data_IF_466660066851
#
_entry.id   IF_466660066851
#
_cell.length_a   1.000
_cell.length_b   1.000
_cell.length_c   1.000
_cell.angle_alpha   90.00
_cell.angle_beta   90.00
_cell.angle_gamma   90.00
#
_symmetry.space_group_name_H-M   'P 1'
#
loop_
_entity.id
_entity.type
_entity.pdbx_description
1 polymer ?
#
# COMPACT_ATOMS: atom_id res chain seq x y z
N UNK A 1 25.62 5.15 17.75
CA UNK A 1 24.47 5.66 17.69
C UNK A 1 24.01 5.10 15.89
N UNK A 2 24.98 4.72 14.97
CA UNK A 2 24.29 4.39 13.26
C UNK A 2 24.18 2.71 13.89
N UNK A 3 23.83 1.89 14.68
CA UNK A 3 23.80 0.96 14.39
C UNK A 3 22.13 0.63 14.76
N UNK A 4 21.58 1.70 15.15
CA UNK A 4 19.79 1.99 15.43
C UNK A 4 19.36 1.88 13.93
N UNK A 5 19.20 2.77 12.94
CA UNK A 5 19.10 3.05 12.17
C UNK A 5 19.10 1.62 10.52
N UNK A 6 20.45 1.10 10.68
CA UNK A 6 20.34 -0.16 9.61
C UNK A 6 19.49 -1.20 10.07
N UNK A 7 19.62 -1.34 11.47
CA UNK A 7 18.57 -2.65 11.75
C UNK A 7 17.32 -2.48 11.62
N UNK A 8 16.44 -1.37 11.53
CA UNK A 8 15.01 -0.50 11.10
C UNK A 8 14.51 -0.65 9.62
N UNK A 9 16.15 -0.63 8.66
CA UNK A 9 15.29 -0.19 7.25
C UNK A 9 15.45 -1.97 7.04
N UNK A 10 16.77 -2.91 7.33
CA UNK A 10 16.57 -4.61 7.92
C UNK A 10 15.64 -4.57 7.69
N UNK A 11 14.43 -4.60 9.17
CA UNK A 11 13.26 -5.26 9.77
C UNK A 11 12.13 -4.89 8.47
N UNK A 12 11.94 -3.40 8.10
CA UNK A 12 11.24 -2.78 7.34
C UNK A 12 11.11 -3.95 5.32
N UNK A 13 12.55 -3.95 5.24
CA UNK A 13 12.99 -4.91 3.82
C UNK A 13 12.15 -6.10 4.09
N UNK A 14 12.67 -6.36 5.29
CA UNK A 14 12.03 -7.61 5.16
C UNK A 14 10.63 -8.05 5.62
N UNK A 15 10.00 -7.40 5.89
CA UNK A 15 8.53 -6.97 6.46
C UNK A 15 7.69 -6.89 4.64
N UNK A 16 8.30 -5.88 3.68
CA UNK A 16 7.95 -5.29 1.90
C UNK A 16 7.83 -6.76 1.46
N UNK A 17 9.30 -7.77 1.70
CA UNK A 17 10.05 -8.93 0.94
C UNK A 17 8.91 -10.04 1.42
N UNK A 18 8.11 -9.87 2.62
CA UNK A 18 7.70 -10.73 2.96
C UNK A 18 5.86 -10.82 2.05
N UNK A 19 5.68 -9.53 1.59
CA UNK A 19 4.68 -9.69 0.73
C UNK A 19 5.10 -9.22 -0.55
N UNK A 20 6.04 -9.73 -1.55
CA UNK A 20 6.26 -9.56 -2.55
C UNK A 20 7.12 -8.65 -2.92
N UNK A 21 7.70 -7.63 -2.19
CA UNK A 21 8.90 -6.90 -2.59
C UNK A 21 7.95 -5.17 -2.66
N UNK A 22 9.42 -4.60 -2.68
CA UNK A 22 8.43 -2.93 -2.84
C UNK A 22 7.59 -2.41 -4.58
N UNK A 23 8.34 -3.56 -5.31
CA UNK A 23 7.59 -3.00 -6.55
C UNK A 23 6.25 -3.30 -6.60
N UNK A 24 5.60 -4.48 -6.31
CA UNK A 24 4.04 -4.60 -6.06
C UNK A 24 3.97 -4.15 -4.60
N UNK A 25 4.64 -3.82 -3.46
CA UNK A 25 3.75 -3.49 -2.23
C UNK A 25 3.62 -2.08 -2.22
N UNK A 26 3.81 -1.24 -2.94
CA UNK A 26 4.42 0.31 -3.16
C UNK A 26 5.32 0.69 -1.75
N UNK A 27 5.98 2.05 -2.52
CA UNK A 27 7.09 2.34 -1.95
C UNK A 27 6.63 3.76 -0.85
N UNK A 28 5.61 4.25 -0.91
CA UNK A 28 5.25 5.16 0.12
C UNK A 28 4.94 4.68 1.39
N UNK A 29 5.39 6.08 2.43
CA UNK A 29 5.63 5.54 3.49
C UNK A 29 4.89 4.72 4.71
N UNK A 30 2.99 4.96 3.68
CA UNK A 30 1.82 4.70 4.03
C UNK A 30 2.25 3.30 4.00
N UNK A 31 2.18 2.49 2.76
CA UNK A 31 2.01 1.42 2.02
C UNK A 31 3.82 0.62 3.01
N UNK A 32 4.57 1.27 2.95
CA UNK A 32 5.75 0.24 3.68
C UNK A 32 5.31 -0.10 5.62
N UNK A 33 4.51 1.14 5.82
CA UNK A 33 4.06 1.27 7.76
C UNK A 33 3.39 0.39 8.03
N UNK A 34 1.90 0.11 7.13
CA UNK A 34 1.11 -0.96 6.66
C UNK A 34 2.06 -2.04 6.29
N UNK A 35 2.35 -2.41 5.65
CA UNK A 35 3.12 -3.96 5.39
C UNK A 35 4.04 -4.55 6.74
N UNK A 36 4.80 -3.29 7.05
CA UNK A 36 5.50 -3.74 8.10
C UNK A 36 4.64 -4.04 9.51
N UNK A 37 3.46 -3.21 9.33
CA UNK A 37 2.96 -3.18 10.87
C UNK A 37 2.11 -4.86 10.83
N UNK A 38 1.66 -5.48 9.36
CA UNK A 38 0.92 -7.10 9.41
C UNK A 38 1.92 -7.63 9.28
N UNK A 39 3.43 -7.82 8.97
CA UNK A 39 4.51 -8.56 9.03
C UNK A 39 4.82 -8.78 10.77
N UNK A 40 4.64 -7.59 11.66
CA UNK A 40 5.25 -7.35 12.69
C UNK A 40 4.56 -7.51 14.05
N UNK A 41 3.06 -6.93 13.59
CA UNK A 41 2.25 -7.09 14.63
C UNK A 41 1.14 -7.92 14.72
N UNK A 42 1.07 -8.40 13.70
CA UNK A 42 -0.30 -8.85 13.23
C UNK A 42 -1.49 -9.02 14.28
N UNK A 43 -1.69 -7.19 13.41
CA UNK A 43 -2.81 -6.63 13.78
C UNK A 43 -4.48 -6.84 13.58
N UNK A 44 -5.16 -7.13 14.30
CA UNK A 44 -6.27 -7.41 13.71
C UNK A 44 -7.50 -6.29 12.90
N UNK A 45 -6.47 -5.27 13.39
CA UNK A 45 -6.95 -3.71 12.54
C UNK A 45 -5.82 -2.82 12.81
N UNK A 46 -6.04 -2.28 11.36
CA UNK A 46 -4.93 -1.27 11.04
C UNK A 46 -5.45 -0.17 10.79
N UNK A 47 -5.60 1.22 11.41
CA UNK A 47 -5.83 2.09 11.19
C UNK A 47 -4.84 3.25 10.40
N UNK A 48 -5.14 3.90 9.54
CA UNK A 48 -4.40 5.19 8.86
C UNK A 48 -5.23 6.37 9.36
N UNK A 49 -4.41 7.46 9.72
CA UNK A 49 -4.65 8.67 10.20
C UNK A 49 -3.70 9.95 9.26
N UNK A 50 -4.47 11.17 8.46
CA UNK A 50 -3.42 11.96 7.92
C UNK A 50 -3.09 11.53 6.82
N UNK A 51 -3.21 10.15 5.98
CA UNK A 51 -2.47 9.59 5.41
C UNK A 51 -3.12 9.75 3.76
N UNK A 52 -3.92 11.14 3.65
CA UNK A 52 -4.82 11.23 2.33
C UNK A 52 -3.91 11.12 1.04
N UNK A 53 -2.68 11.19 0.99
CA UNK A 53 -2.39 11.14 -0.75
C UNK A 53 -2.21 12.03 -1.67
N UNK A 54 -2.98 13.77 -1.24
CA UNK A 54 -2.74 14.75 -1.99
C UNK A 54 -1.60 15.30 -2.21
N UNK A 55 -0.88 15.63 -3.29
CA UNK A 55 0.30 16.31 -3.15
C UNK A 55 -0.03 17.99 -3.71
N UNK A 56 -0.48 18.52 -3.15
CA UNK A 56 -0.32 20.20 -3.68
C UNK A 56 0.62 20.33 -4.73
N UNK A 57 0.52 20.73 -6.24
CA UNK A 57 1.62 21.49 -6.67
C UNK A 57 2.04 22.95 -6.52
N UNK A 58 0.78 23.76 -5.52
CA UNK A 58 1.26 24.84 -5.17
C UNK A 58 0.49 25.13 -3.74
N UNK A 59 1.11 26.12 -3.24
CA UNK A 59 0.37 26.38 -1.70
C UNK A 59 1.51 25.72 -0.78
N UNK A 60 1.41 25.50 0.78
CA UNK A 60 1.46 25.10 1.75
C UNK A 60 1.28 23.46 0.99
N UNK A 61 2.63 23.11 1.18
CA UNK A 61 2.80 21.43 1.21
C UNK A 61 3.12 20.47 1.84
N UNK A 62 3.46 20.66 3.13
CA UNK A 62 3.62 20.10 4.40
C UNK A 62 2.63 20.90 5.45
N UNK A 63 2.27 20.26 6.67
CA UNK A 63 2.23 20.65 7.75
C UNK A 63 2.69 22.03 8.30
N UNK A 64 4.08 21.49 7.93
CA UNK A 64 5.22 22.52 8.40
C UNK A 64 5.60 23.87 8.20
N UNK A 65 4.89 24.12 6.70
CA UNK A 65 4.89 24.76 5.79
C UNK A 65 5.15 24.92 4.62
N UNK A 66 6.71 25.59 3.80
CA UNK A 66 6.71 25.35 2.21
C UNK A 66 7.60 24.44 2.65
N UNK A 67 7.81 23.25 1.92
CA UNK A 67 8.59 22.41 1.38
C UNK A 67 8.26 21.95 -0.43
N UNK A 68 9.78 21.35 -0.96
CA UNK A 68 9.38 20.75 -1.83
C UNK A 68 8.48 19.69 -1.67
N UNK A 69 7.25 19.61 -2.19
CA UNK A 69 6.13 18.35 -2.16
C UNK A 69 7.30 17.49 -3.04
N UNK A 70 7.43 16.09 -1.75
CA UNK A 70 7.91 14.75 -2.34
C UNK A 70 6.94 14.59 -4.00
N UNK A 71 6.65 14.86 -5.03
CA UNK A 71 5.94 14.51 -6.25
C UNK A 71 5.81 13.16 -5.70
N UNK A 72 4.39 12.87 -5.55
CA UNK A 72 4.44 11.45 -6.54
C UNK A 72 4.94 11.26 -7.61
N UNK A 73 6.66 10.69 -7.15
CA UNK A 73 7.29 10.68 -8.78
C UNK A 73 6.81 9.43 -9.21
N UNK A 74 7.53 9.65 -10.94
CA UNK A 74 6.84 8.58 -11.93
C UNK A 74 7.87 7.37 -11.45
N UNK A 75 6.94 7.18 -10.26
CA UNK A 75 7.93 5.78 -9.63
C UNK A 75 7.35 4.50 -10.04
N UNK A 76 7.91 3.42 -10.37
CA UNK A 76 7.32 2.26 -10.86
C UNK A 76 6.54 1.27 -10.09
N UNK A 77 6.66 1.76 -8.67
CA UNK A 77 5.94 1.04 -7.54
C UNK A 77 4.68 1.76 -7.38
N UNK A 78 4.40 2.86 -7.70
CA UNK A 78 3.32 4.00 -7.56
C UNK A 78 2.43 3.57 -9.13
N UNK A 79 2.00 3.16 -10.02
CA UNK A 79 1.48 3.16 -11.16
C UNK A 79 0.36 3.28 -10.62
N UNK A 80 -0.41 2.60 -9.79
CA UNK A 80 -1.97 2.45 -9.63
C UNK A 80 -1.89 2.78 -7.83
N UNK A 81 -2.15 4.45 -7.46
CA UNK A 81 -2.55 4.13 -5.69
C UNK A 81 -3.59 3.23 -5.17
N UNK A 82 -4.39 3.36 -6.27
CA UNK A 82 -5.50 2.31 -5.93
C UNK A 82 -5.82 0.71 -5.95
N UNK A 83 -4.91 0.62 -7.05
CA UNK A 83 -4.38 -1.02 -6.85
C UNK A 83 -3.18 -1.29 -5.43
N UNK A 84 -2.57 -0.74 -5.01
CA UNK A 84 -1.57 -0.47 -4.24
C UNK A 84 -2.36 -0.86 -3.12
N UNK A 85 -3.59 -0.15 -3.00
CA UNK A 85 -4.39 -0.37 -1.73
C UNK A 85 -5.14 -1.25 -1.41
N UNK A 86 -5.94 -1.92 -2.87
CA UNK A 86 -6.68 -2.64 -3.04
C UNK A 86 -5.75 -4.10 -2.60
N UNK A 87 -4.47 -4.45 -3.17
CA UNK A 87 -3.79 -5.32 -3.38
C UNK A 87 -3.76 -5.18 -1.48
N UNK A 88 -2.69 -4.29 -1.17
CA UNK A 88 -2.88 -4.39 0.84
C UNK A 88 -3.86 -4.25 1.99
N UNK A 89 -5.24 -4.39 0.98
CA UNK A 89 -6.37 -4.68 1.70
C UNK A 89 -6.86 -6.14 1.83
N UNK A 90 -6.94 -6.44 0.75
CA UNK A 90 -7.05 -7.96 0.29
C UNK A 90 -5.58 -8.84 1.73
N UNK A 91 -4.66 -8.60 1.27
CA UNK A 91 -3.58 -9.24 1.84
C UNK A 91 -3.61 -9.00 3.33
N UNK A 92 -4.08 -7.95 4.11
CA UNK A 92 -4.50 -8.16 5.54
C UNK A 92 -5.68 -8.55 5.91
N UNK A 93 -7.05 -8.65 4.66
CA UNK A 93 -8.35 -9.26 5.50
C UNK A 93 -7.70 -11.16 5.21
N UNK A 94 -7.25 -11.76 4.46
CA UNK A 94 -6.17 -12.72 4.56
C UNK A 94 -5.47 -12.88 5.75
N UNK A 95 -4.71 -12.44 6.26
CA UNK A 95 -4.30 -12.23 7.85
C UNK A 95 -5.42 -12.04 8.87
N UNK A 96 -6.79 -11.88 9.04
CA UNK A 96 -7.42 -11.52 9.77
C UNK A 96 -7.54 -10.02 10.14
N UNK A 97 -7.33 -9.31 9.30
CA UNK A 97 -6.85 -7.46 9.56
C UNK A 97 -7.49 -7.04 8.62
N UNK A 98 -8.36 -6.49 9.39
CA UNK A 98 -8.79 -4.68 8.92
C UNK A 98 -8.34 -3.70 8.91
N UNK A 99 -8.51 -3.23 7.35
CA UNK A 99 -7.61 -1.81 7.44
C UNK A 99 -8.72 -0.58 7.24
N UNK A 100 -8.55 0.67 7.53
CA UNK A 100 -9.34 1.96 7.62
C UNK A 100 -8.62 2.66 8.04
N UNK A 101 -9.46 4.07 7.24
CA UNK A 101 -8.94 5.19 7.34
C UNK A 101 -9.93 6.10 8.65
N UNK A 102 -9.08 7.21 9.33
CA UNK A 102 -9.58 8.01 10.26
C UNK A 102 -9.78 9.59 9.57
N UNK A 103 -8.88 9.77 8.51
CA UNK A 103 -8.93 10.81 7.77
C UNK A 103 -10.28 11.51 7.10
N UNK A 104 -10.84 12.22 7.50
CA UNK A 104 -11.86 12.78 6.82
C UNK A 104 -11.85 13.31 5.67
N UNK A 105 -13.09 12.82 4.73
CA UNK A 105 -12.97 14.00 3.24
C UNK A 105 -12.04 13.10 2.38
N UNK A 106 -12.10 13.88 0.81
CA UNK A 106 -11.27 12.98 -0.65
C UNK A 106 -9.55 12.21 0.31
N UNK A 107 -9.41 11.44 -0.15
CA UNK A 107 -8.19 10.29 -0.43
C UNK A 107 -7.45 9.70 -0.96
N UNK A 108 -6.90 9.52 -1.78
CA UNK A 108 -6.55 8.74 -3.17
C UNK A 108 -5.61 7.04 -2.08
N UNK A 109 -6.08 7.51 -0.64
CA UNK A 109 -5.32 5.87 0.30
C UNK A 109 -7.26 5.26 -0.22
N UNK A 110 -7.08 4.44 -1.18
CA UNK A 110 -8.50 3.97 -1.44
C UNK A 110 -8.46 3.15 -0.61
N UNK A 111 -8.80 3.13 0.86
CA UNK A 111 -9.19 2.53 2.26
C UNK A 111 -10.77 2.28 2.59
N UNK A 112 -11.54 1.92 3.20
CA UNK A 112 -12.79 2.23 3.94
C UNK A 112 -12.10 3.10 5.05
N UNK A 113 -13.43 4.31 5.21
CA UNK A 113 -13.03 5.36 6.39
C UNK A 113 -14.13 5.27 7.07
N UNK A 114 -14.00 5.67 8.47
CA UNK A 114 -14.44 5.69 9.32
C UNK A 114 -14.37 6.54 10.19
N UNK A 115 -15.28 6.65 11.60
CA UNK A 115 -14.66 7.82 12.74
C UNK A 115 -14.44 7.12 13.86
N UNK A 116 -13.45 7.92 14.50
CA UNK A 116 -13.08 7.47 16.16
C UNK A 116 -14.05 6.78 16.90
N UNK A 117 -15.20 7.00 16.67
CA UNK A 117 -16.17 7.15 17.74
C UNK A 117 -17.28 5.47 17.30
N UNK A 118 -16.79 5.25 15.92
CA UNK A 118 -16.81 3.97 15.16
C UNK A 118 -16.28 2.86 15.05
N UNK A 119 -15.14 3.28 15.32
CA UNK A 119 -13.60 2.87 14.87
C UNK A 119 -13.43 0.94 15.28
N UNK A 120 -14.29 1.19 16.49
CA UNK A 120 -13.67 -0.62 17.12
C UNK A 120 -14.87 -1.72 16.45
N UNK A 121 -16.06 -1.09 16.67
CA UNK A 121 -17.41 -1.45 16.00
C UNK A 121 -17.54 -1.98 14.10
N UNK A 122 -17.16 -0.59 13.62
CA UNK A 122 -16.82 -0.81 11.85
C UNK A 122 -15.67 -2.48 11.72
N UNK A 123 -16.83 -2.67 10.83
CA UNK A 123 -16.28 -3.66 10.02
C UNK A 123 -15.91 -3.61 8.73
N UNK A 124 -15.48 -3.03 8.01
CA UNK A 124 -15.61 -3.28 6.29
C UNK A 124 -15.67 -4.35 5.55
N UNK A 125 -17.27 -3.94 4.71
CA UNK A 125 -17.65 -4.71 3.67
C UNK A 125 -17.26 -4.81 2.62
N UNK A 126 -16.70 -5.38 1.81
CA UNK A 126 -16.00 -5.92 0.21
C UNK A 126 -15.50 -7.13 -0.10
N UNK A 127 -16.43 -7.54 -1.27
CA UNK A 127 -16.22 -8.70 -1.75
C UNK A 127 -14.42 -8.66 -2.44
N UNK A 128 -14.12 -10.39 -2.17
CA UNK A 128 -12.99 -10.46 -2.93
C UNK A 128 -13.36 -11.23 -3.53
N UNK A 129 -12.46 -11.24 -4.99
CA UNK A 129 -12.73 -12.84 -5.75
C UNK A 129 -11.03 -13.21 -5.73
N UNK A 130 -11.46 -14.44 -5.15
CA UNK A 130 -10.42 -15.25 -4.82
C UNK A 130 -9.74 -15.58 -6.31
N UNK A 131 -10.39 -15.68 -7.33
CA UNK A 131 -10.03 -16.14 -8.90
C UNK A 131 -8.98 -14.65 -9.36
N UNK A 132 -9.36 -13.36 -8.99
CA UNK A 132 -8.61 -12.43 -9.48
C UNK A 132 -7.84 -12.07 -8.93
N UNK A 133 -7.49 -12.28 -7.18
CA UNK A 133 -6.44 -12.44 -6.27
C UNK A 133 -5.25 -13.49 -6.52
N UNK A 134 -5.53 -14.83 -6.88
CA UNK A 134 -4.88 -15.72 -7.16
C UNK A 134 -4.38 -15.52 -8.79
N UNK A 135 -5.00 -14.79 -9.39
CA UNK A 135 -4.24 -14.53 -11.13
C UNK A 135 -2.94 -13.56 -10.66
N UNK A 136 -3.92 -12.69 -9.80
CA UNK A 136 -2.64 -11.56 -9.50
C UNK A 136 -1.59 -12.21 -8.97
N UNK A 137 -1.51 -12.63 -8.07
CA UNK A 137 -0.59 -13.26 -7.28
C UNK A 137 0.62 -14.06 -8.17
N UNK A 138 -0.17 -14.86 -9.36
CA UNK A 138 0.55 -15.88 -10.14
C UNK A 138 1.53 -14.62 -11.44
N UNK A 139 0.65 -13.58 -11.32
CA UNK A 139 1.38 -12.87 -12.54
C UNK A 139 2.63 -11.90 -11.72
N UNK A 140 2.51 -11.72 -10.60
CA UNK A 140 3.92 -11.21 -9.64
C UNK A 140 4.75 -12.09 -9.41
N UNK A 141 4.35 -13.14 -8.91
CA UNK A 141 5.65 -14.38 -9.11
C UNK A 141 6.27 -14.75 -10.52
N UNK A 142 5.42 -14.51 -11.51
CA UNK A 142 5.54 -14.62 -12.66
C UNK A 142 6.93 -13.79 -13.55
N UNK A 143 6.72 -12.48 -13.40
CA UNK A 143 7.68 -11.60 -13.33
C UNK A 143 8.19 -10.88 -12.52
N UNK A 144 8.50 -11.81 -11.31
CA UNK A 144 9.93 -11.94 -10.19
C UNK A 144 10.20 -10.85 -9.90
N UNK A 145 9.70 -9.45 -10.19
CA UNK A 145 10.09 -7.71 -9.34
C UNK A 145 10.48 -7.92 -8.22
N UNK A 146 11.51 -8.57 -7.94
CA UNK A 146 11.48 -9.00 -6.89
C UNK A 146 12.75 -8.55 -6.33
N UNK A 147 13.58 -7.71 -5.65
CA UNK A 147 14.65 -7.05 -5.14
C UNK A 147 14.86 -6.86 -3.91
N UNK A 148 15.73 -8.10 -3.21
CA UNK A 148 16.53 -8.24 -2.17
C UNK A 148 16.83 -7.19 -1.22
N UNK A 149 17.47 -6.80 -1.99
CA UNK A 149 17.72 -4.99 -1.14
C UNK A 149 16.88 -3.97 -0.84
N UNK A 150 16.15 -4.33 -1.72
CA UNK A 150 15.01 -3.11 -1.76
C UNK A 150 15.63 -1.74 -2.79
N UNK A 151 16.74 -1.88 -3.39
CA UNK A 151 17.10 -0.42 -4.29
C UNK A 151 16.55 -0.47 -5.24
N UNK A 152 14.93 -1.15 -5.20
CA UNK A 152 14.44 -1.33 -6.93
C UNK A 152 14.67 -0.22 -7.76
N UNK A 153 15.31 1.26 -7.44
CA UNK A 153 15.66 2.32 -7.81
C UNK A 153 16.42 2.24 -9.14
N UNK A 154 17.77 1.04 -8.53
CA UNK A 154 18.75 0.83 -9.26
C UNK A 154 18.54 -0.39 -10.53
N UNK A 155 17.37 -0.84 -10.26
CA UNK A 155 17.16 -1.95 -11.44
C UNK A 155 15.91 -1.35 -12.40
N UNK A 156 15.21 -0.67 -11.85
CA UNK A 156 13.85 0.43 -12.45
C UNK A 156 13.68 0.10 -14.42
N UNK A 157 14.66 0.06 -14.43
CA UNK A 157 15.15 -0.04 -16.44
C UNK A 157 14.37 -1.94 -16.42
N UNK A 158 14.80 -2.84 -15.50
CA UNK A 158 14.08 -3.73 -15.72
C UNK A 158 12.64 -4.49 -15.66
N UNK A 159 12.04 -3.07 -14.86
CA UNK A 159 10.75 -3.20 -14.92
C UNK A 159 9.83 -2.97 -16.18
N UNK A 160 9.23 -3.60 -16.24
CA UNK A 160 7.95 -2.89 -17.57
C UNK A 160 6.72 -2.45 -16.61
N UNK A 161 6.62 -1.17 -17.01
CA UNK A 161 5.68 -0.26 -16.68
C UNK A 161 4.44 -0.99 -17.19
N UNK A 162 4.12 -1.18 -18.12
CA UNK A 162 2.70 -1.94 -19.18
C UNK A 162 2.38 -3.44 -18.36
N UNK A 163 3.08 -4.30 -17.82
CA UNK A 163 3.28 -5.38 -17.35
C UNK A 163 2.28 -4.91 -15.71
N UNK A 164 2.85 -4.14 -15.45
CA UNK A 164 2.33 -4.05 -13.58
C UNK A 164 1.03 -3.24 -13.75
N UNK A 165 1.22 -2.09 -14.78
CA UNK A 165 -0.51 -1.59 -15.20
C UNK A 165 -1.13 -2.74 -15.11
N UNK A 166 -1.01 -3.92 -15.90
CA UNK A 166 -2.09 -4.89 -16.11
C UNK A 166 -1.96 -5.39 -14.49
N UNK A 167 -1.26 -6.06 -14.17
CA UNK A 167 -1.75 -6.48 -12.56
C UNK A 167 -2.31 -5.62 -11.62
N UNK A 168 -2.27 -4.40 -11.50
CA UNK A 168 -2.77 -3.21 -10.99
C UNK A 168 -4.36 -3.44 -11.25
N UNK A 169 -4.54 -3.68 -12.55
CA UNK A 169 -5.86 -3.90 -13.00
C UNK A 169 -6.75 -4.82 -12.60
N UNK A 170 -6.00 -6.22 -12.51
CA UNK A 170 -6.11 -7.39 -11.96
C UNK A 170 -6.22 -7.18 -9.87
N UNK A 171 -5.75 -6.43 -9.45
CA UNK A 171 -6.09 -6.11 -7.85
C UNK A 171 -6.99 -5.60 -7.72
N UNK A 172 -7.62 -4.38 -8.98
CA UNK A 172 -8.67 -3.36 -9.10
C UNK A 172 -10.09 -4.59 -9.10
N UNK A 173 -9.82 -5.15 -9.97
CA UNK A 173 -10.87 -5.93 -10.37
C UNK A 173 -11.10 -7.23 -9.21
N UNK A 174 -10.39 -7.66 -8.32
CA UNK A 174 -10.10 -8.23 -7.09
C UNK A 174 -10.90 -8.05 -6.20
N UNK A 175 -10.74 -6.80 -6.05
CA UNK A 175 -11.52 -6.16 -4.57
C UNK A 175 -13.42 -5.29 -5.28
N UNK A 176 -14.29 -5.67 -4.73
CA UNK A 176 -15.49 -5.20 -4.98
C UNK A 176 -16.05 -4.84 -3.66
N UNK A 177 -16.39 -3.15 -3.54
CA UNK A 177 -16.60 -2.52 -2.26
C UNK A 177 -18.13 -3.14 -2.41
N UNK A 178 -18.57 -3.88 -1.17
CA UNK A 178 -20.03 -3.24 -1.42
C UNK A 178 -20.26 -2.21 -1.05
N UNK A 179 -21.64 -1.97 -1.86
CA UNK A 179 -22.45 -0.59 -1.82
C UNK A 179 -23.26 -0.64 -0.65
N UNK A 180 -22.97 -0.24 0.68
CA UNK A 180 -24.26 0.29 1.04
C UNK A 180 -25.33 0.46 0.80
N UNK A 181 -26.58 -0.26 0.84
CA UNK A 181 -27.92 0.09 0.51
C UNK A 181 -28.17 0.83 1.76
#
# INVERSE_FOLDING_TARGET
QVGSSAASDVYKRQAQNSFGGFVYAGATMAFTAGYWSLASHKPTKLCFLGCNMFYNQSGPTHFYGHGQPDPLRDDITLTSLRACSYRMLILAKMRGCDIVSLSSGETNLHVPQTSWHELFDYQPTFAISEKKMNEALKQEKKLNYYVEDGRYWLDEKLFCRNALKKIDRIWIEALTPTLLN
#
